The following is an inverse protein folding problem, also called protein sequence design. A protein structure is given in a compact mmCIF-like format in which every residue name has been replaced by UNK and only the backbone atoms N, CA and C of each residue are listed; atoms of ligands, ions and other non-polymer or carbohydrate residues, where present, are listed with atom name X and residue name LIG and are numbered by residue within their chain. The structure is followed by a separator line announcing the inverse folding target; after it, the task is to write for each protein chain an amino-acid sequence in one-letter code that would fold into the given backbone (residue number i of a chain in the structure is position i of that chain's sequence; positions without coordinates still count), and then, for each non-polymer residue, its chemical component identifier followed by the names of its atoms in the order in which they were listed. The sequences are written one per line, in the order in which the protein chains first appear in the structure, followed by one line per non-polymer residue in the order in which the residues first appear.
data_IF_735602601848
#
_entry.id   IF_735602601848
#
_cell.length_a   1.000
_cell.length_b   1.000
_cell.length_c   1.000
_cell.angle_alpha   90.00
_cell.angle_beta   90.00
_cell.angle_gamma   90.00
#
_symmetry.space_group_name_H-M   'P 1'
#
loop_
_entity.id
_entity.type
_entity.pdbx_description
1 polymer ?
#
# COMPACT_ATOMS: atom_id res chain seq x y z
N UNK A 1 -2.38 24.65 -16.73
CA UNK A 1 -1.00 23.65 -15.95
C UNK A 1 -1.85 22.50 -14.98
N UNK A 2 -3.21 22.28 -16.04
CA UNK A 2 -4.65 21.01 -14.94
C UNK A 2 -3.97 19.88 -15.52
N UNK A 3 -3.44 19.52 -16.31
CA UNK A 3 -3.02 18.00 -17.15
C UNK A 3 -1.91 17.12 -16.06
N UNK A 4 -0.94 17.73 -15.27
CA UNK A 4 0.36 17.39 -13.98
C UNK A 4 -0.40 16.53 -13.16
N UNK A 5 -1.24 16.84 -12.67
CA UNK A 5 -2.11 16.83 -11.42
C UNK A 5 -2.69 15.62 -11.76
N UNK A 6 -3.85 15.42 -13.04
CA UNK A 6 -4.31 14.58 -13.75
C UNK A 6 -3.61 13.20 -13.52
N UNK A 7 -2.24 13.53 -14.91
CA UNK A 7 -2.18 12.41 -15.52
C UNK A 7 -0.78 12.01 -13.69
N UNK A 8 -0.24 12.40 -12.74
CA UNK A 8 0.13 12.08 -11.90
C UNK A 8 -0.95 10.81 -11.27
N UNK A 9 -1.83 11.54 -10.77
CA UNK A 9 -3.23 10.32 -10.14
C UNK A 9 -3.29 9.37 -11.03
N UNK A 10 -2.99 9.55 -12.59
CA UNK A 10 -3.55 8.17 -13.20
C UNK A 10 -2.16 7.55 -13.54
N UNK A 11 -1.40 8.08 -13.55
CA UNK A 11 0.47 7.27 -12.96
C UNK A 11 0.35 6.31 -11.84
N UNK A 12 0.20 6.75 -10.61
CA UNK A 12 0.18 6.62 -9.20
C UNK A 12 -1.35 5.40 -9.02
N UNK A 13 -2.55 5.38 -9.98
CA UNK A 13 -3.41 4.67 -10.01
C UNK A 13 -2.89 3.29 -10.51
N UNK A 14 -2.48 3.47 -11.87
CA UNK A 14 -1.41 2.21 -12.51
C UNK A 14 -0.52 1.23 -12.34
N UNK A 15 0.12 2.14 -11.22
CA UNK A 15 1.09 2.20 -10.24
C UNK A 15 0.74 1.10 -9.22
N UNK A 16 -0.66 1.45 -8.36
CA UNK A 16 -1.44 0.33 -7.44
C UNK A 16 -1.72 -0.94 -8.19
N UNK A 17 -2.27 -0.87 -9.04
CA UNK A 17 -2.93 -1.84 -9.86
C UNK A 17 -1.69 -2.87 -9.93
N UNK A 18 -0.56 -2.54 -10.46
CA UNK A 18 0.48 -3.36 -11.19
C UNK A 18 1.12 -4.10 -10.00
N UNK A 19 1.46 -3.11 -8.83
CA UNK A 19 1.90 -3.88 -7.47
C UNK A 19 0.81 -5.37 -7.04
N UNK A 20 -0.37 -4.60 -6.87
CA UNK A 20 -1.79 -5.16 -6.18
C UNK A 20 -1.61 -6.83 -7.32
N UNK A 21 -1.89 -6.78 -8.11
CA UNK A 21 -1.43 -7.87 -9.48
C UNK A 21 -0.41 -8.26 -9.15
N UNK A 22 0.66 -7.99 -9.16
CA UNK A 22 2.31 -8.93 -8.74
C UNK A 22 1.78 -9.81 -7.76
N UNK A 23 1.61 -8.84 -6.75
CA UNK A 23 1.01 -9.53 -5.11
C UNK A 23 -0.31 -10.37 -5.29
N UNK A 24 -0.92 -10.78 -6.21
CA UNK A 24 -2.10 -11.95 -6.71
C UNK A 24 -2.85 -11.84 -5.42
N UNK A 25 -3.30 -10.60 -5.08
CA UNK A 25 -3.96 -10.54 -4.12
C UNK A 25 -5.49 -9.97 -4.56
N UNK A 26 -5.58 -10.12 -5.94
CA UNK A 26 -6.66 -10.27 -6.98
C UNK A 26 -6.82 -11.39 -7.95
N UNK A 27 -7.87 -11.78 -8.03
CA UNK A 27 -7.37 -12.83 -9.59
C UNK A 27 -7.84 -12.54 -10.68
N UNK A 28 -8.26 -11.30 -10.28
CA UNK A 28 -8.92 -10.74 -11.70
C UNK A 28 -8.32 -8.96 -11.88
N UNK A 29 -7.76 -9.04 -13.15
CA UNK A 29 -7.16 -7.32 -13.12
C UNK A 29 -8.90 -6.84 -13.25
N UNK A 30 -9.70 -6.86 -13.56
CA UNK A 30 -10.84 -6.45 -14.35
C UNK A 30 -11.59 -6.15 -12.93
N UNK A 31 -11.31 -6.49 -11.61
CA UNK A 31 -11.80 -5.89 -10.24
C UNK A 31 -11.05 -4.69 -9.97
N UNK A 32 -9.76 -5.36 -10.10
CA UNK A 32 -8.81 -3.92 -9.63
C UNK A 32 -9.09 -2.61 -10.74
N UNK A 33 -9.03 -2.26 -11.85
CA UNK A 33 -9.73 -1.67 -13.07
C UNK A 33 -11.20 -1.48 -12.32
N UNK A 34 -12.26 -1.87 -12.11
CA UNK A 34 -13.40 -1.85 -11.20
C UNK A 34 -12.81 -0.70 -9.74
N UNK A 35 -12.09 -0.89 -9.41
CA UNK A 35 -11.84 -0.36 -7.68
C UNK A 35 -12.02 1.04 -8.07
N UNK A 36 -12.20 1.52 -6.74
CA UNK A 36 -11.59 2.96 -6.93
C UNK A 36 -10.42 3.28 -6.36
N UNK A 37 -9.70 4.81 -6.52
CA UNK A 37 -8.35 5.03 -5.94
C UNK A 37 -8.15 4.83 -4.62
N UNK A 38 -9.22 5.28 -4.00
CA UNK A 38 -9.01 4.51 -2.46
C UNK A 38 -9.01 3.47 -2.04
N UNK A 39 -9.80 2.18 -3.04
CA UNK A 39 -9.77 1.05 -2.34
C UNK A 39 -8.08 0.68 -2.53
N UNK A 40 -7.87 0.93 -3.45
CA UNK A 40 -6.26 0.67 -4.47
C UNK A 40 -5.06 1.03 -3.37
N UNK A 41 -5.52 2.23 -3.03
CA UNK A 41 -4.81 3.12 -1.94
C UNK A 41 -4.67 1.90 -0.17
N UNK A 42 -5.99 1.73 -0.13
CA UNK A 42 -5.67 0.55 1.17
C UNK A 42 -5.50 -0.76 1.30
N UNK A 43 -5.58 -1.26 0.00
CA UNK A 43 -5.59 -2.26 0.42
C UNK A 43 -3.72 -2.67 -0.05
N UNK A 44 -2.89 -1.66 -0.99
CA UNK A 44 -1.67 -0.90 -0.94
C UNK A 44 -1.36 -1.13 0.56
N UNK A 45 -1.78 -0.18 1.41
CA UNK A 45 -1.51 0.38 2.66
C UNK A 45 -1.61 -1.32 3.37
N UNK A 46 -2.77 -2.25 3.76
CA UNK A 46 -2.46 -3.56 4.01
C UNK A 46 -1.91 -4.40 3.72
N UNK A 47 -1.34 -4.40 2.71
CA UNK A 47 -0.04 -5.19 1.79
C UNK A 47 1.06 -4.76 2.23
N UNK A 48 1.46 -3.29 2.43
CA UNK A 48 2.63 -3.10 3.09
C UNK A 48 2.80 -2.90 5.13
N UNK A 49 1.44 -2.95 5.35
CA UNK A 49 1.42 -3.37 7.10
C UNK A 49 0.89 -4.75 6.96
N UNK A 50 1.38 -6.02 6.09
CA UNK A 50 1.14 -7.36 6.28
C UNK A 50 3.07 -8.05 5.87
N UNK A 51 3.12 -6.83 4.91
CA UNK A 51 5.04 -6.66 4.51
C UNK A 51 5.84 -6.02 5.87
N UNK A 52 5.22 -5.64 7.16
CA UNK A 52 6.46 -5.46 7.78
C UNK A 52 7.01 -6.58 8.39
N UNK A 53 8.46 -6.01 8.63
CA UNK A 53 9.28 -6.78 9.25
C UNK A 53 9.42 -6.82 11.09
N UNK A 54 8.37 -7.50 11.68
CA UNK A 54 8.34 -7.63 12.86
C UNK A 54 8.21 -6.34 13.80
N UNK A 55 6.72 -5.72 13.84
CA UNK A 55 6.45 -5.10 15.52
C UNK A 55 7.00 -5.63 16.61
N UNK A 56 8.83 -5.94 16.77
CA UNK A 56 8.73 -6.66 17.96
C UNK A 56 9.71 -5.71 18.42
N UNK A 57 9.47 -4.02 18.50
CA UNK A 57 9.47 -3.17 19.84
C UNK A 57 9.18 -4.16 21.27
N UNK A 58 9.87 -5.27 21.47
CA UNK A 58 10.34 -5.99 22.77
C UNK A 58 11.12 -5.04 23.60
N UNK A 59 10.63 -4.07 24.41
CA UNK A 59 10.59 -3.19 25.21
C UNK A 59 12.43 -3.62 25.89
N UNK A 60 13.23 -2.77 25.63
CA UNK A 60 14.40 -2.58 26.63
C UNK A 60 13.99 -1.63 27.42
N UNK A 61 13.58 -2.06 28.36
CA UNK A 61 13.76 -0.20 29.92
C UNK A 61 14.71 -1.02 30.46
N UNK A 62 15.62 -0.03 30.00
CA UNK A 62 16.71 0.10 31.17
C UNK A 62 16.32 0.63 32.24
N UNK A 63 16.28 -0.48 33.43
CA UNK A 63 15.81 -0.29 34.96
C UNK A 63 17.15 0.28 35.71
N UNK A 64 17.53 1.73 35.45
CA UNK A 64 18.56 2.27 35.97
C UNK A 64 18.67 2.29 37.37
N UNK A 65 18.78 1.55 38.04
CA UNK A 65 18.99 0.81 39.42
C UNK A 65 20.50 2.06 40.02
N UNK A 66 19.33 2.79 41.02
CA UNK A 66 20.18 4.07 41.85
C UNK A 66 20.58 3.04 43.11
#
# INVERSE_FOLDING_TARGET
MENILRNAVEQRRKTLINILLTFKIFDSEEQLLKLPLTDLENEYKRLKSNCHPHSDTGSIQWKNKI
#
